data_IF_432819038421
#
_entry.id   IF_432819038421
#
_cell.length_a   1.000
_cell.length_b   1.000
_cell.length_c   1.000
_cell.angle_alpha   90.00
_cell.angle_beta   90.00
_cell.angle_gamma   90.00
#
_symmetry.space_group_name_H-M   'P 1'
#
loop_
_entity.id
_entity.type
_entity.pdbx_description
1 polymer ?
#
# COMPACT_ATOMS: atom_id res chain seq x y z
N UNK A 1 -8.28 13.45 12.09
CA UNK A 1 -8.87 14.13 11.41
C UNK A 1 -10.25 14.13 10.67
N UNK A 2 -10.70 12.83 10.58
CA UNK A 2 -12.49 12.87 10.47
C UNK A 2 -13.25 13.86 10.87
N UNK A 3 -13.46 14.57 11.91
CA UNK A 3 -14.56 15.25 12.56
C UNK A 3 -13.91 16.60 12.33
N UNK A 4 -12.30 16.99 11.79
CA UNK A 4 -12.18 18.30 11.90
C UNK A 4 -12.23 18.99 10.84
N UNK A 5 -11.89 18.23 9.36
CA UNK A 5 -11.85 18.40 8.14
C UNK A 5 -12.72 17.83 6.87
N UNK A 6 -12.82 18.85 5.97
CA UNK A 6 -13.57 18.18 5.03
C UNK A 6 -12.90 17.21 4.23
N UNK A 7 -13.85 15.92 3.07
CA UNK A 7 -12.83 15.72 2.56
C UNK A 7 -11.84 15.79 1.54
N UNK A 8 -12.51 17.29 1.18
CA UNK A 8 -11.75 17.70 0.20
C UNK A 8 -10.41 18.21 0.90
N UNK A 9 -9.98 18.38 2.34
CA UNK A 9 -9.49 19.17 3.11
C UNK A 9 -8.35 17.95 3.07
N UNK A 10 -9.08 16.46 3.69
CA UNK A 10 -8.18 15.22 3.79
C UNK A 10 -7.44 15.04 2.82
N UNK A 11 -8.25 15.07 1.39
CA UNK A 11 -7.21 14.68 -0.10
C UNK A 11 -6.24 15.22 -0.23
N UNK A 12 -6.43 16.92 0.09
CA UNK A 12 -5.13 17.58 -0.59
C UNK A 12 -4.36 17.35 0.67
N UNK A 13 -4.17 17.09 1.88
CA UNK A 13 -3.40 16.42 3.10
C UNK A 13 -3.29 15.26 2.40
N UNK A 14 -3.42 14.50 1.81
CA UNK A 14 -2.42 13.10 1.55
C UNK A 14 -2.10 13.68 0.10
N UNK A 15 -2.50 13.60 -0.50
CA UNK A 15 -1.72 13.94 -2.03
C UNK A 15 -0.86 15.03 -1.45
N UNK A 16 -0.65 16.15 -0.74
CA UNK A 16 0.71 16.85 -0.27
C UNK A 16 1.80 15.84 0.32
N UNK A 17 1.33 14.65 0.95
CA UNK A 17 1.80 13.81 1.87
C UNK A 17 2.32 12.57 1.04
N UNK A 18 1.83 12.33 -0.21
CA UNK A 18 2.48 11.27 -1.38
C UNK A 18 3.71 10.90 -1.37
N UNK A 19 4.92 11.72 -1.45
CA UNK A 19 6.34 11.73 -1.32
C UNK A 19 6.64 11.27 -0.50
N UNK A 20 6.03 10.59 1.02
CA UNK A 20 6.22 9.91 2.12
C UNK A 20 6.30 8.53 1.86
N UNK A 21 5.98 8.29 1.06
CA UNK A 21 5.85 7.01 0.76
C UNK A 21 7.21 6.37 -0.68
N UNK A 22 7.20 7.24 -0.97
CA UNK A 22 8.66 7.06 -1.51
C UNK A 22 9.81 7.26 -1.34
N UNK A 23 9.60 8.03 -0.15
CA UNK A 23 10.93 8.28 0.96
C UNK A 23 11.02 6.86 1.88
N UNK A 24 9.71 6.69 2.23
CA UNK A 24 9.92 5.01 2.94
C UNK A 24 10.24 4.06 2.10
N UNK A 25 10.07 3.59 0.97
CA UNK A 25 10.76 2.52 0.21
C UNK A 25 11.97 3.09 -0.57
N UNK A 26 12.55 4.04 -0.75
CA UNK A 26 14.12 4.20 -1.22
C UNK A 26 14.52 4.28 0.04
N UNK A 27 13.88 4.08 1.01
CA UNK A 27 14.97 4.03 2.45
C UNK A 27 15.40 2.86 2.79
N UNK A 28 14.20 2.02 2.28
CA UNK A 28 13.73 0.11 2.88
C UNK A 28 13.97 -0.64 1.40
N UNK A 29 14.88 -0.15 0.65
CA UNK A 29 15.17 -0.63 -0.30
C UNK A 29 15.60 -2.05 -0.62
N UNK A 30 16.00 -2.32 0.55
CA UNK A 30 17.34 -3.84 0.95
C UNK A 30 16.21 -4.67 1.32
N UNK A 31 15.09 -4.20 1.93
CA UNK A 31 13.89 -4.81 2.60
C UNK A 31 13.26 -5.41 1.41
N UNK A 32 12.54 -4.32 0.47
CA UNK A 32 11.76 -4.21 -0.51
C UNK A 32 12.36 -4.82 -1.41
N UNK A 33 13.55 -5.49 -1.98
CA UNK A 33 14.02 -6.44 -2.60
C UNK A 33 13.98 -8.13 -2.20
N UNK A 34 13.70 -7.77 -1.19
CA UNK A 34 13.55 -9.37 -0.13
C UNK A 34 12.12 -9.86 0.15
N UNK A 35 11.15 -8.71 -0.07
CA UNK A 35 9.33 -9.27 -0.03
C UNK A 35 9.26 -9.92 -1.60
N UNK A 36 8.35 -10.57 -1.11
CA UNK A 36 7.61 -11.69 -2.72
C UNK A 36 7.00 -10.58 -3.22
N UNK A 37 6.34 -9.31 -2.97
CA UNK A 37 5.15 -8.84 -3.02
C UNK A 37 6.08 -7.53 -4.49
N UNK A 38 5.12 -7.46 -5.55
CA UNK A 38 5.27 -6.74 -5.86
C UNK A 38 4.97 -5.25 -5.96
N UNK A 39 6.01 -4.56 -6.30
CA UNK A 39 6.20 -3.09 -6.18
C UNK A 39 5.01 -2.45 -6.14
N UNK A 40 4.11 -2.25 -7.03
CA UNK A 40 2.69 -1.97 -7.11
C UNK A 40 1.80 -2.25 -5.92
N UNK A 41 1.66 -3.35 -5.81
CA UNK A 41 0.99 -3.64 -4.75
C UNK A 41 1.38 -3.30 -3.24
N UNK A 42 2.49 -2.96 -3.01
CA UNK A 42 3.42 -2.60 -1.89
C UNK A 42 3.18 -1.00 -1.72
N UNK A 43 2.79 -0.29 -3.11
CA UNK A 43 2.86 1.29 -3.04
C UNK A 43 1.80 1.50 -3.04
N UNK A 44 0.14 0.38 -3.17
CA UNK A 44 -0.80 0.68 -2.93
C UNK A 44 -1.15 0.52 -1.53
N UNK A 45 -0.43 -0.65 -0.78
CA UNK A 45 -0.80 -1.11 0.31
C UNK A 45 -0.41 0.45 1.41
N UNK A 46 0.49 1.39 1.01
CA UNK A 46 1.13 1.97 1.73
C UNK A 46 -0.03 3.31 1.20
N UNK A 47 -0.36 3.53 0.20
CA UNK A 47 -0.87 4.45 -0.10
C UNK A 47 -2.64 4.35 0.35
N UNK A 48 -2.83 2.93 0.85
CA UNK A 48 -4.38 2.71 2.06
C UNK A 48 -3.72 3.49 3.33
N UNK A 49 -2.49 3.15 3.94
CA UNK A 49 -2.35 3.08 5.52
C UNK A 49 -2.04 4.79 4.75
N UNK A 50 -1.48 5.32 4.11
CA UNK A 50 -1.89 7.12 4.31
C UNK A 50 -3.12 7.40 4.37
N UNK A 51 -3.72 7.01 3.77
CA UNK A 51 -5.21 7.72 3.44
C UNK A 51 -5.90 7.52 5.01
N UNK A 52 -5.24 6.32 5.15
CA UNK A 52 -6.22 5.64 6.80
C UNK A 52 -5.65 6.59 7.79
N UNK A 53 -4.14 6.71 7.84
CA UNK A 53 -3.63 7.49 8.79
C UNK A 53 -3.68 9.06 8.53
N UNK A 54 -4.21 9.27 7.84
CA UNK A 54 -4.63 10.74 7.62
C UNK A 54 -5.86 11.00 8.49
N UNK A 55 -7.22 10.53 8.21
CA UNK A 55 -8.30 9.81 8.66
C UNK A 55 -8.13 10.28 9.90
N UNK A 56 -7.31 9.21 10.89
CA UNK A 56 -7.24 8.87 11.74
C UNK A 56 -6.64 9.75 13.22
N UNK A 57 -5.27 10.46 12.32
CA UNK A 57 -4.28 11.39 13.00
C UNK A 57 -4.94 12.36 13.82
N UNK A 58 -4.73 12.10 15.26
CA UNK A 58 -4.81 13.35 16.16
C UNK A 58 -4.03 14.26 16.52
N UNK A 59 -4.09 15.96 16.71
CA UNK A 59 -2.72 16.79 17.20
C UNK A 59 -2.12 15.95 18.35
N UNK A 60 -2.86 15.35 19.02
CA UNK A 60 -2.07 14.56 20.21
C UNK A 60 -0.62 14.01 20.16
N UNK A 61 -0.97 13.12 18.67
CA UNK A 61 0.31 12.30 18.09
C UNK A 61 1.57 12.46 17.80
N UNK A 62 1.44 13.98 18.19
CA UNK A 62 2.57 15.28 17.75
C UNK A 62 2.18 15.49 16.21
N UNK A 63 3.68 15.77 15.66
CA UNK A 63 3.69 16.64 13.88
C UNK A 63 3.01 15.12 12.92
N UNK A 64 2.61 16.15 12.09
CA UNK A 64 1.93 14.91 10.97
C UNK A 64 2.76 14.49 10.37
N UNK A 65 3.63 14.76 9.77
CA UNK A 65 4.89 13.99 9.04
C UNK A 65 5.34 12.73 9.88
N UNK A 66 6.03 13.21 10.61
CA UNK A 66 6.90 11.93 11.86
C UNK A 66 5.98 11.00 11.77
N UNK A 67 4.38 11.17 12.47
CA UNK A 67 3.57 10.28 12.74
C UNK A 67 2.94 9.46 11.34
N UNK A 68 3.04 9.56 9.99
CA UNK A 68 2.74 9.32 8.59
C UNK A 68 4.23 8.19 8.55
N UNK A 69 4.93 8.58 9.21
CA UNK A 69 6.37 8.00 8.70
C UNK A 69 6.41 6.96 9.53
N UNK A 70 5.91 6.74 10.80
CA UNK A 70 5.88 5.62 11.51
C UNK A 70 5.04 4.73 11.18
N UNK A 71 3.71 5.22 10.19
CA UNK A 71 2.57 4.20 9.87
C UNK A 71 3.24 3.72 9.16
N UNK A 72 3.35 4.53 7.91
CA UNK A 72 3.70 3.91 6.79
C UNK A 72 5.31 2.58 7.10
N UNK A 73 6.03 2.71 8.17
CA UNK A 73 7.38 2.02 8.33
C UNK A 73 6.71 0.54 9.09
N UNK A 74 5.55 0.73 9.88
CA UNK A 74 5.04 -0.75 10.72
C UNK A 74 4.19 -1.11 9.43
N UNK A 75 3.47 -0.44 8.42
CA UNK A 75 2.36 -1.16 7.76
C UNK A 75 3.55 -1.77 6.32
N UNK A 76 4.78 -1.38 5.99
CA UNK A 76 5.68 -1.83 5.49
C UNK A 76 6.44 -3.08 6.15
N UNK A 77 6.31 -3.46 7.35
CA UNK A 77 6.96 -4.39 8.37
C UNK A 77 5.91 -5.72 8.33
N UNK A 78 4.30 -4.80 8.01
CA UNK A 78 3.31 -5.91 8.11
C UNK A 78 3.32 -6.43 7.17
N UNK A 79 3.46 -5.91 5.99
CA UNK A 79 3.55 -6.28 4.47
C UNK A 79 4.28 -7.96 4.04
N UNK A 80 4.42 -8.44 5.50
CA UNK A 80 5.18 -10.22 5.88
C UNK A 80 4.62 -10.91 4.12
N UNK A 81 5.26 -11.80 4.14
CA UNK A 81 4.66 -12.62 2.72
C UNK A 81 3.40 -13.48 3.14
N UNK A 82 2.58 -12.87 2.14
CA UNK A 82 1.61 -13.90 1.75
C UNK A 82 1.51 -14.94 1.78
N UNK A 83 1.03 -15.89 2.88
CA UNK A 83 1.93 -17.86 2.85
C UNK A 83 1.66 -18.52 2.15
N UNK A 84 2.47 -19.34 1.05
CA UNK A 84 2.69 -19.26 -0.23
C UNK A 84 1.47 -20.27 -0.60
N UNK A 85 0.46 -20.74 -0.11
CA UNK A 85 -0.44 -21.85 -0.10
C UNK A 85 -1.86 -21.12 -0.57
N UNK A 86 -1.92 -20.00 -1.50
CA UNK A 86 -3.34 -19.34 -1.76
C UNK A 86 -3.13 -18.78 -3.20
N UNK A 87 -1.61 -18.38 -4.11
CA UNK A 87 -1.23 -18.10 -4.91
C UNK A 87 -1.18 -18.83 -6.30
N UNK A 88 -1.36 -20.53 -6.00
CA UNK A 88 -1.37 -21.96 -6.97
C UNK A 88 -2.79 -21.83 -7.24
N UNK A 89 -4.29 -21.34 -6.63
CA UNK A 89 -5.60 -21.49 -7.19
C UNK A 89 -5.89 -20.19 -8.38
N UNK A 90 -5.20 -19.30 -8.17
CA UNK A 90 -5.45 -18.01 -9.38
C UNK A 90 -4.43 -18.41 -10.42
N UNK A 91 -3.21 -19.01 -10.49
CA UNK A 91 -2.47 -19.19 -11.39
C UNK A 91 -2.86 -20.48 -12.52
N UNK A 92 -3.51 -21.14 -11.93
CA UNK A 92 -4.61 -22.64 -12.32
C UNK A 92 -5.65 -22.09 -13.27
N UNK A 93 -6.23 -21.16 -12.84
CA UNK A 93 -7.62 -20.53 -13.14
C UNK A 93 -7.13 -19.80 -14.59
N UNK A 94 -5.51 -19.51 -15.00
CA UNK A 94 -5.20 -19.08 -16.10
C UNK A 94 -5.31 -19.65 -17.57
N UNK A 95 -5.00 -21.03 -16.85
CA UNK A 95 -4.42 -22.01 -17.83
C UNK A 95 -5.68 -22.56 -18.74
N UNK A 96 -6.96 -22.42 -18.63
CA UNK A 96 -8.21 -23.06 -18.77
C UNK A 96 -8.34 -21.43 -19.72
N UNK A 97 -8.34 -21.80 -20.95
CA UNK A 97 -9.16 -20.64 -21.76
C UNK A 97 -8.44 -20.03 -22.71
N UNK A 98 -7.00 -20.33 -23.42
CA UNK A 98 -6.80 -20.12 -24.84
C UNK A 98 -6.37 -21.05 -25.37
N UNK A 99 -7.17 -21.82 -26.14
CA UNK A 99 -7.36 -22.37 -27.18
C UNK A 99 -8.41 -22.04 -28.20
N UNK A 100 -8.32 -21.09 -28.87
CA UNK A 100 -9.15 -20.64 -30.19
C UNK A 100 -8.82 -21.59 -31.31
N UNK A 101 -9.73 -21.84 -32.24
CA UNK A 101 -9.52 -22.88 -32.97
C UNK A 101 -9.96 -23.84 -33.38
N UNK A 102 -10.93 -24.07 -34.37
CA UNK A 102 -11.48 -24.04 -35.90
C UNK A 102 -12.02 -24.80 -36.22
N UNK A 103 -12.94 -24.52 -37.33
CA UNK A 103 -13.82 -25.45 -38.33
C UNK A 103 -14.73 -26.87 -38.10
N UNK A 104 -15.52 -26.50 -38.16
CA UNK A 104 -16.46 -27.05 -39.46
C UNK A 104 -17.94 -27.31 -38.95
#
# INVERSE_FOLDING_TARGET
MRDKYSIAQRNRVVEENLCCIDTVLRRNRRWVRHIRLEYDDLYQNLALCLILSVEEYDSSFGPLRPYLYRQLQEELRNNREYPRAEQEEYRDSQCVGIHRESSL
#
